data_IF_851292740280
#
_entry.id   IF_851292740280
#
_cell.length_a   1.000
_cell.length_b   1.000
_cell.length_c   1.000
_cell.angle_alpha   90.00
_cell.angle_beta   90.00
_cell.angle_gamma   90.00
#
_symmetry.space_group_name_H-M   'P 1'
#
loop_
_entity.id
_entity.type
_entity.pdbx_description
1 polymer ?
#
# COMPACT_ATOMS: atom_id res chain seq x y z
N UNK A 1 -12.66 -2.75 -4.62
CA UNK A 1 -10.97 -3.94 -3.74
C UNK A 1 -11.36 -4.47 -3.16
N UNK A 2 -12.10 -5.72 -2.73
CA UNK A 2 -12.20 -6.63 -2.14
C UNK A 2 -11.80 -7.80 -3.25
N UNK A 3 -10.57 -7.98 -3.16
CA UNK A 3 -9.93 -8.68 -3.50
C UNK A 3 -9.20 -9.93 -2.89
N UNK A 4 -8.93 -11.19 -3.51
CA UNK A 4 -7.85 -11.94 -2.74
C UNK A 4 -6.41 -12.20 -3.00
N UNK A 5 -5.62 -12.85 -1.92
CA UNK A 5 -3.92 -12.39 -2.51
C UNK A 5 -3.87 -12.80 -3.99
N UNK A 6 -4.35 -13.89 -4.34
CA UNK A 6 -3.72 -13.57 -5.60
C UNK A 6 -4.01 -12.49 -6.73
N UNK A 7 -5.17 -11.83 -6.88
CA UNK A 7 -5.54 -11.26 -7.42
C UNK A 7 -4.80 -9.54 -6.83
N UNK A 8 -4.69 -9.45 -5.75
CA UNK A 8 -3.24 -8.42 -5.36
C UNK A 8 -2.07 -8.37 -5.67
N UNK A 9 -1.21 -9.80 -5.20
CA UNK A 9 -0.16 -10.36 -6.15
C UNK A 9 -0.21 -10.12 -7.32
N UNK A 10 -0.88 -10.05 -8.71
CA UNK A 10 -0.84 -10.35 -9.89
C UNK A 10 -1.36 -8.72 -10.11
N UNK A 11 -2.08 -8.15 -9.61
CA UNK A 11 -2.64 -6.84 -9.81
C UNK A 11 -4.11 -6.93 -10.97
N UNK A 12 -5.02 -5.57 -10.42
CA UNK A 12 -6.38 -5.93 -11.36
C UNK A 12 -6.73 -4.37 -11.82
N UNK A 13 -7.71 -4.12 -11.90
CA UNK A 13 -8.36 -3.38 -12.66
C UNK A 13 -7.94 -2.43 -14.04
N UNK A 14 -7.89 -1.13 -14.43
CA UNK A 14 -7.69 -0.69 -15.49
C UNK A 14 -6.99 0.33 -15.70
N UNK A 15 -5.97 0.54 -16.80
CA UNK A 15 -5.39 1.93 -16.67
C UNK A 15 -6.11 3.14 -16.68
N UNK A 16 -6.92 3.13 -17.23
CA UNK A 16 -7.20 4.47 -17.67
C UNK A 16 -8.92 4.32 -16.87
N UNK A 17 -8.85 3.90 -15.51
CA UNK A 17 -9.45 4.00 -14.72
C UNK A 17 -9.15 3.41 -12.80
N UNK A 18 -9.78 2.76 -12.38
CA UNK A 18 -9.53 2.16 -11.00
C UNK A 18 -8.27 0.80 -10.87
N UNK A 19 -7.52 0.95 -10.84
CA UNK A 19 -6.13 -0.20 -10.96
C UNK A 19 -5.78 -0.39 -9.36
N UNK A 20 -5.17 -1.82 -9.03
CA UNK A 20 -4.17 -2.19 -8.55
C UNK A 20 -2.65 -2.73 -9.12
N UNK A 21 -1.63 -1.85 -9.18
CA UNK A 21 -0.60 -2.36 -10.05
C UNK A 21 -0.35 -3.90 -9.70
N UNK A 22 -0.86 -4.36 -8.66
CA UNK A 22 0.12 -5.65 -8.47
C UNK A 22 1.26 -5.56 -7.33
N UNK A 23 1.51 -6.48 -6.19
CA UNK A 23 2.40 -6.41 -5.26
C UNK A 23 3.69 -6.80 -5.88
N UNK A 24 3.76 -7.77 -6.67
CA UNK A 24 4.69 -8.84 -7.52
C UNK A 24 5.50 -7.32 -8.40
N UNK A 25 4.59 -6.35 -8.82
CA UNK A 25 5.49 -4.98 -9.65
C UNK A 25 5.88 -3.75 -8.50
N UNK A 26 4.82 -4.07 -7.80
CA UNK A 26 5.14 -2.79 -6.40
C UNK A 26 6.88 -3.37 -6.17
N UNK A 27 6.86 -4.66 -5.74
CA UNK A 27 8.26 -4.96 -5.02
C UNK A 27 9.20 -4.68 -5.85
N UNK A 28 9.01 -5.12 -7.54
CA UNK A 28 9.84 -5.31 -8.69
C UNK A 28 10.41 -3.51 -8.78
N UNK A 29 9.48 -2.71 -8.49
CA UNK A 29 9.74 -1.37 -8.91
C UNK A 29 10.43 -1.03 -7.62
N UNK A 30 10.26 -0.85 -6.50
CA UNK A 30 10.58 -0.70 -5.41
C UNK A 30 11.80 -1.18 -4.81
N UNK A 31 12.29 -2.48 -4.94
CA UNK A 31 13.44 -2.95 -4.30
C UNK A 31 14.86 -2.62 -4.30
N UNK A 32 14.95 -1.90 -6.18
CA UNK A 32 16.10 -1.84 -6.59
C UNK A 32 16.97 -0.45 -6.43
N UNK A 33 16.15 0.57 -6.20
CA UNK A 33 16.55 1.85 -6.26
C UNK A 33 15.23 2.75 -4.74
N UNK A 34 15.64 3.83 -4.73
CA UNK A 34 15.16 4.67 -3.41
C UNK A 34 14.00 5.41 -4.33
N UNK A 35 12.82 4.64 -3.95
CA UNK A 35 11.33 5.47 -4.48
C UNK A 35 11.04 6.68 -3.30
N UNK A 36 10.22 7.56 -3.89
CA UNK A 36 8.93 8.30 -3.30
C UNK A 36 7.88 7.85 -3.41
N UNK A 37 6.86 7.38 -2.37
CA UNK A 37 5.50 7.46 -2.26
C UNK A 37 4.43 9.07 -2.74
N UNK A 38 4.00 9.41 -3.66
CA UNK A 38 3.06 10.52 -3.24
C UNK A 38 1.78 9.71 -3.53
N UNK A 39 0.88 10.39 -2.36
CA UNK A 39 -0.66 10.11 -2.33
C UNK A 39 -1.33 11.07 -2.26
N UNK A 40 -1.62 11.44 -3.62
CA UNK A 40 -3.00 12.60 -3.32
C UNK A 40 -4.89 11.78 -3.27
N UNK A 41 -5.00 13.14 -2.11
CA UNK A 41 -6.46 13.22 -1.75
C UNK A 41 -7.66 14.07 -2.67
N UNK A 42 -8.67 13.71 -2.39
CA UNK A 42 -9.63 15.07 -2.65
C UNK A 42 -10.77 14.29 -2.36
N UNK A 43 -11.47 15.06 -1.37
CA UNK A 43 -12.50 14.80 -0.65
C UNK A 43 -14.04 15.28 -1.67
N UNK A 44 -14.86 15.39 -1.11
CA UNK A 44 -16.66 15.08 -1.70
C UNK A 44 -16.65 16.68 -1.51
N UNK A 45 -16.16 17.52 -1.59
CA UNK A 45 -16.09 18.74 -1.09
C UNK A 45 -15.34 19.70 -2.40
N UNK A 46 -14.29 19.00 -2.62
CA UNK A 46 -13.02 18.93 -3.88
C UNK A 46 -11.89 19.52 -3.47
N UNK A 47 -11.82 19.43 -2.00
CA UNK A 47 -10.37 20.11 -1.29
C UNK A 47 -9.62 19.10 -1.47
N UNK A 48 -8.10 19.35 -1.67
CA UNK A 48 -6.80 18.24 -2.31
C UNK A 48 -6.12 18.39 -0.73
N UNK A 49 -5.66 17.41 -0.39
CA UNK A 49 -4.56 17.05 0.22
C UNK A 49 -3.53 15.93 -0.31
N UNK A 50 -2.53 16.05 0.41
CA UNK A 50 -1.26 15.27 -0.33
C UNK A 50 -0.61 14.72 1.25
N UNK A 51 0.07 13.55 0.87
CA UNK A 51 1.50 12.84 1.27
C UNK A 51 2.17 12.48 0.83
N UNK A 52 3.57 13.25 1.27
CA UNK A 52 4.97 12.57 0.06
C UNK A 52 5.75 11.85 1.15
N UNK A 53 6.01 10.82 0.90
CA UNK A 53 7.34 9.93 1.65
C UNK A 53 8.30 9.49 0.75
N UNK A 54 9.55 10.22 1.57
CA UNK A 54 11.05 10.26 0.64
C UNK A 54 11.43 8.50 0.70
N UNK A 55 10.71 7.46 1.12
CA UNK A 55 11.18 6.09 0.78
C UNK A 55 9.96 5.55 1.10
N UNK A 56 9.71 4.23 0.41
CA UNK A 56 8.89 3.52 0.16
C UNK A 56 9.09 2.37 -0.67
N UNK A 57 8.95 0.98 0.02
CA UNK A 57 9.27 -0.02 -0.71
C UNK A 57 8.67 -1.05 -0.05
N UNK A 58 8.03 -2.11 -0.78
CA UNK A 58 7.27 -3.13 -0.97
C UNK A 58 8.54 -4.98 -0.69
N UNK A 59 8.03 -4.96 0.19
CA UNK A 59 8.80 -6.43 0.35
C UNK A 59 8.07 -7.65 -0.21
N UNK A 60 9.26 -8.42 -1.19
CA UNK A 60 8.51 -9.72 -1.38
C UNK A 60 7.49 -11.05 -1.32
N UNK A 61 7.28 -11.41 -1.99
CA UNK A 61 6.11 -12.14 -1.62
C UNK A 61 6.34 -13.20 0.05
N UNK A 62 7.46 -13.76 -0.20
CA UNK A 62 8.28 -14.11 0.83
C UNK A 62 7.86 -13.28 2.22
N UNK A 63 8.29 -12.11 2.43
CA UNK A 63 8.21 -10.90 3.42
C UNK A 63 7.00 -10.60 3.59
N UNK A 64 5.81 -11.04 2.41
CA UNK A 64 4.44 -10.91 3.19
C UNK A 64 4.31 -9.54 2.17
N UNK A 65 4.79 -9.06 1.33
CA UNK A 65 5.13 -7.99 0.92
C UNK A 65 5.12 -6.66 2.27
N UNK A 66 5.44 -7.02 3.12
CA UNK A 66 6.16 -5.61 4.17
C UNK A 66 6.55 -4.48 3.57
N UNK A 67 5.56 -3.32 4.31
CA UNK A 67 5.60 -1.90 3.83
C UNK A 67 6.55 -1.52 5.01
N UNK A 68 7.86 -0.68 3.88
CA UNK A 68 8.88 0.22 4.47
C UNK A 68 8.56 1.64 3.84
N UNK A 69 8.16 2.88 5.02
CA UNK A 69 7.81 4.47 4.48
C UNK A 69 8.25 4.71 5.40
N UNK A 70 8.63 6.11 4.92
CA UNK A 70 9.77 7.02 5.88
C UNK A 70 9.69 8.58 5.32
N UNK A 71 9.68 9.64 6.23
CA UNK A 71 10.25 10.44 5.59
C UNK A 71 8.94 11.62 4.98
N UNK A 72 7.94 12.09 5.89
CA UNK A 72 6.75 11.98 5.63
C UNK A 72 6.74 13.58 5.66
N UNK A 73 5.91 13.95 4.50
CA UNK A 73 5.79 16.20 4.30
C UNK A 73 4.23 15.62 3.32
N UNK A 74 3.59 16.94 3.70
CA UNK A 74 1.85 16.93 3.40
C UNK A 74 0.81 17.68 4.03
N UNK A 75 0.09 17.63 3.54
CA UNK A 75 -1.25 18.69 4.30
C UNK A 75 -2.17 17.74 4.62
N UNK A 76 -1.99 16.00 3.69
CA UNK A 76 -3.33 15.00 4.54
C UNK A 76 -2.74 14.71 5.99
N UNK A 77 -1.49 14.66 6.46
CA UNK A 77 -1.59 14.27 7.66
C UNK A 77 -0.95 12.73 7.51
N UNK A 78 -0.06 12.00 8.38
CA UNK A 78 0.88 11.08 8.26
C UNK A 78 -0.14 9.99 8.82
N UNK A 79 -0.79 9.35 7.78
CA UNK A 79 -1.72 8.01 8.42
C UNK A 79 -0.91 6.64 8.03
N UNK A 80 0.19 6.88 7.14
CA UNK A 80 1.33 5.84 6.99
C UNK A 80 1.47 5.01 7.82
N UNK A 81 2.38 5.72 8.63
CA UNK A 81 3.01 6.20 9.98
C UNK A 81 2.93 4.22 10.33
N UNK A 82 1.71 4.42 11.26
CA UNK A 82 0.99 3.47 11.40
C UNK A 82 1.26 1.57 11.03
N UNK A 83 1.58 2.01 9.75
CA UNK A 83 1.31 0.64 9.18
C UNK A 83 2.94 0.47 7.92
N UNK A 84 3.29 1.61 8.83
CA UNK A 84 4.80 1.06 8.59
C UNK A 84 5.69 -0.21 8.94
N UNK A 85 6.48 -1.26 8.03
CA UNK A 85 6.66 -2.60 8.65
C UNK A 85 5.44 -3.45 9.10
N UNK A 86 4.26 -3.38 8.95
CA UNK A 86 3.35 -3.82 8.62
C UNK A 86 3.00 -4.92 7.63
N UNK A 87 2.95 -6.23 7.69
CA UNK A 87 2.45 -7.01 6.33
C UNK A 87 1.42 -6.63 5.65
N UNK A 88 1.09 -7.10 4.36
CA UNK A 88 -0.13 -6.91 3.68
C UNK A 88 -0.93 -8.20 4.22
N UNK A 89 -2.43 -7.86 3.94
CA UNK A 89 -3.50 -8.66 4.50
C UNK A 89 -4.32 -9.06 3.42
N UNK A 90 -4.92 -9.79 3.32
CA UNK A 90 -6.19 -10.01 2.06
C UNK A 90 -7.22 -10.91 3.44
N UNK A 91 -8.37 -10.83 2.78
CA UNK A 91 -9.74 -11.68 3.12
C UNK A 91 -9.39 -13.55 3.39
N UNK A 92 -8.38 -13.56 2.56
CA UNK A 92 -7.85 -15.04 2.42
C UNK A 92 -6.68 -15.11 2.93
N UNK A 93 -5.96 -14.42 3.52
CA UNK A 93 -4.45 -14.31 3.99
C UNK A 93 -4.56 -13.35 4.65
N UNK A 94 -4.30 -13.86 6.31
CA UNK A 94 -4.23 -13.10 7.46
C UNK A 94 -2.66 -12.53 7.96
N UNK A 95 -2.15 -11.64 7.84
CA UNK A 95 -0.70 -11.38 8.17
C UNK A 95 -0.92 -10.46 9.04
N UNK A 96 -1.95 -9.85 9.33
CA UNK A 96 -2.25 -8.63 10.52
C UNK A 96 -1.25 -8.79 11.83
N UNK A 97 -1.53 -7.69 12.74
CA UNK A 97 -1.35 -7.95 14.08
C UNK A 97 -2.03 -8.34 14.73
N UNK A 98 -3.30 -8.21 14.30
CA UNK A 98 -4.59 -8.12 15.20
C UNK A 98 -4.95 -9.88 15.71
N UNK A 99 -5.17 -10.43 16.98
CA UNK A 99 -5.36 -11.67 17.22
C UNK A 99 -6.77 -12.19 17.12
N UNK A 100 -7.76 -11.06 17.15
CA UNK A 100 -9.10 -11.08 17.38
C UNK A 100 -10.10 -11.31 15.80
N UNK A 101 -9.67 -10.99 14.73
CA UNK A 101 -9.77 -10.56 14.00
C UNK A 101 -9.28 -10.42 12.61
N UNK A 102 -9.41 -10.62 11.42
CA UNK A 102 -8.57 -10.36 10.32
C UNK A 102 -9.46 -9.02 9.76
N UNK A 103 -8.60 -8.30 9.64
CA UNK A 103 -9.12 -6.98 9.61
C UNK A 103 -9.15 -6.44 7.74
N UNK A 104 -9.30 -7.32 6.78
CA UNK A 104 -9.79 -7.33 5.79
C UNK A 104 -10.78 -8.16 5.54
N UNK A 105 -11.38 -8.70 7.03
CA UNK A 105 -12.41 -9.79 6.32
C UNK A 105 -13.92 -8.65 6.21
#
# INVERSE_FOLDING_TARGET
FSRNWDEYKAGFGQPTGELWLGNDRLHQLTAGRDYQLYVELEDQEGEMAFALYSSFQVGSSEEKYRLTVSGYTGTAGDALDKHNQQFFSTRDMDNDGNEAINCAQ
#
